data_IF_050737491563
#
_entry.id   IF_050737491563
#
_cell.length_a   1.000
_cell.length_b   1.000
_cell.length_c   1.000
_cell.angle_alpha   90.00
_cell.angle_beta   90.00
_cell.angle_gamma   90.00
#
_symmetry.space_group_name_H-M   'P 1'
#
loop_
_entity.id
_entity.type
_entity.pdbx_description
1 polymer ?
#
# COMPACT_ATOMS: atom_id res chain seq x y z
N UNK A 1 -48.99 20.76 -31.86
CA UNK A 1 -49.29 20.93 -30.09
C UNK A 1 -48.55 20.00 -29.16
N UNK A 2 -47.36 20.58 -29.00
CA UNK A 2 -46.72 20.09 -27.62
C UNK A 2 -45.80 18.62 -27.91
N UNK A 3 -44.95 18.76 -28.51
CA UNK A 3 -43.37 19.08 -27.04
C UNK A 3 -43.27 17.37 -26.28
N UNK A 4 -42.34 17.01 -27.06
CA UNK A 4 -41.61 15.58 -25.72
C UNK A 4 -40.22 15.60 -26.24
N UNK A 5 -39.40 15.91 -26.58
CA UNK A 5 -38.14 16.42 -25.69
C UNK A 5 -37.59 15.47 -25.26
N UNK A 6 -35.93 15.29 -25.80
CA UNK A 6 -35.15 14.00 -25.27
C UNK A 6 -35.06 14.06 -23.88
N UNK A 7 -34.34 13.07 -23.42
CA UNK A 7 -33.69 12.20 -22.09
C UNK A 7 -32.39 11.91 -22.76
N UNK A 8 -31.33 12.45 -23.13
CA UNK A 8 -30.06 11.86 -23.04
C UNK A 8 -29.70 11.79 -21.66
N UNK A 9 -29.31 10.19 -21.59
CA UNK A 9 -28.87 9.51 -20.38
C UNK A 9 -27.65 10.21 -20.11
N UNK A 10 -27.23 11.40 -19.29
CA UNK A 10 -25.66 11.54 -19.12
C UNK A 10 -25.24 10.56 -17.89
N UNK A 11 -24.41 9.59 -18.71
CA UNK A 11 -23.96 9.02 -17.70
C UNK A 11 -22.64 9.90 -17.27
N UNK A 12 -22.65 10.57 -16.06
CA UNK A 12 -21.90 11.18 -15.17
C UNK A 12 -20.97 9.74 -14.56
N UNK A 13 -19.55 9.31 -15.27
CA UNK A 13 -18.65 8.40 -14.54
C UNK A 13 -18.02 9.55 -13.52
N UNK A 14 -18.27 9.49 -12.26
CA UNK A 14 -17.73 10.30 -11.07
C UNK A 14 -16.56 9.75 -10.98
N UNK A 15 -15.79 10.67 -11.80
CA UNK A 15 -13.94 10.11 -11.51
C UNK A 15 -14.05 11.19 -9.89
N UNK A 16 -13.98 9.91 -9.36
CA UNK A 16 -13.28 9.65 -8.05
C UNK A 16 -11.93 10.09 -8.27
N UNK A 17 -11.53 11.20 -8.13
CA UNK A 17 -10.15 11.91 -7.75
C UNK A 17 -9.74 11.57 -6.02
N UNK A 18 -9.83 10.20 -6.43
CA UNK A 18 -8.82 9.94 -4.84
C UNK A 18 -7.54 10.74 -5.04
N UNK A 19 -7.33 11.74 -3.84
CA UNK A 19 -5.98 12.24 -3.55
C UNK A 19 -5.37 11.32 -3.18
N UNK A 20 -4.18 11.14 -4.01
CA UNK A 20 -3.19 10.63 -3.11
C UNK A 20 -2.06 11.14 -2.04
N UNK A 21 -1.83 9.88 -1.25
CA UNK A 21 -1.42 10.78 0.21
C UNK A 21 -0.07 10.55 0.23
N UNK A 22 0.60 11.81 0.85
CA UNK A 22 2.40 11.76 1.38
C UNK A 22 2.27 10.44 2.12
N UNK A 23 3.77 9.56 1.26
CA UNK A 23 3.97 8.83 2.49
C UNK A 23 4.86 9.54 3.71
N UNK A 24 4.26 9.58 4.76
CA UNK A 24 5.48 9.52 5.85
C UNK A 24 5.12 9.08 7.46
N UNK A 25 6.60 8.18 7.14
CA UNK A 25 6.70 7.17 8.17
C UNK A 25 6.85 7.16 9.34
N UNK A 26 7.27 8.62 9.66
CA UNK A 26 7.30 8.77 11.55
C UNK A 26 8.16 7.82 12.08
N UNK A 27 7.95 7.50 13.10
CA UNK A 27 8.80 6.26 14.08
C UNK A 27 8.72 4.63 12.87
N UNK A 28 8.07 4.32 11.66
CA UNK A 28 8.60 3.41 11.28
C UNK A 28 10.02 3.10 10.84
N UNK A 29 10.29 2.09 11.47
CA UNK A 29 11.69 2.21 10.74
C UNK A 29 12.07 1.82 9.57
N UNK A 30 12.83 2.82 9.30
CA UNK A 30 13.61 2.65 7.86
C UNK A 30 14.53 1.76 7.05
N UNK A 31 14.53 0.88 6.02
CA UNK A 31 15.54 -0.11 5.77
C UNK A 31 14.92 -1.75 4.72
N UNK A 32 15.56 -2.12 4.75
CA UNK A 32 14.69 -2.96 3.60
C UNK A 32 14.23 -4.67 4.08
N UNK A 33 13.48 -5.29 3.64
CA UNK A 33 13.16 -6.49 4.53
C UNK A 33 12.59 -7.45 3.09
N UNK A 34 13.11 -8.43 3.08
CA UNK A 34 13.06 -8.99 2.33
C UNK A 34 11.75 -10.49 2.50
N UNK A 35 10.98 -10.57 1.30
CA UNK A 35 9.83 -11.32 1.21
C UNK A 35 10.43 -12.05 0.00
N UNK A 36 10.56 -13.63 0.89
CA UNK A 36 11.46 -14.34 0.40
C UNK A 36 10.94 -15.46 -0.62
N UNK A 37 9.57 -15.52 -0.31
CA UNK A 37 8.36 -16.25 -1.00
C UNK A 37 8.19 -15.12 -2.13
N UNK A 38 8.27 -14.06 -2.53
CA UNK A 38 8.25 -13.23 -3.78
C UNK A 38 9.68 -12.81 -4.90
N UNK A 39 10.47 -13.28 -4.12
CA UNK A 39 11.89 -12.70 -4.57
C UNK A 39 12.20 -11.04 -4.55
N UNK A 40 11.72 -10.71 -3.59
CA UNK A 40 11.46 -9.72 -3.77
C UNK A 40 11.96 -8.66 -1.98
N UNK A 41 12.21 -7.12 -2.23
CA UNK A 41 13.00 -6.25 -1.25
C UNK A 41 12.06 -5.42 -1.22
N UNK A 42 11.40 -5.15 -0.18
CA UNK A 42 10.77 -3.90 0.58
C UNK A 42 11.35 -2.33 1.02
N UNK A 43 11.57 -1.65 0.62
CA UNK A 43 12.60 -0.63 0.68
C UNK A 43 11.63 0.11 1.68
N UNK A 44 11.84 1.03 2.75
CA UNK A 44 11.09 2.05 3.38
C UNK A 44 12.48 3.36 3.95
N UNK A 45 11.70 4.15 3.27
CA UNK A 45 12.60 5.28 3.27
C UNK A 45 11.67 6.45 4.08
N UNK A 46 12.01 7.47 4.97
CA UNK A 46 11.31 8.16 5.61
C UNK A 46 10.07 8.89 4.78
N UNK A 47 9.94 9.08 3.54
CA UNK A 47 9.10 9.64 2.31
C UNK A 47 8.52 8.90 1.32
N UNK A 48 9.05 7.73 1.27
CA UNK A 48 8.80 6.79 0.20
C UNK A 48 8.26 5.30 0.57
N UNK A 49 7.72 3.57 -0.12
CA UNK A 49 8.08 2.73 -0.10
C UNK A 49 8.26 2.35 -1.43
N UNK A 50 9.24 1.34 -1.53
CA UNK A 50 9.23 0.56 -3.08
C UNK A 50 9.56 -0.70 -2.86
N UNK A 51 9.27 -1.36 -4.45
CA UNK A 51 9.65 -2.76 -3.89
C UNK A 51 10.34 -2.96 -5.03
N UNK A 52 11.33 -3.51 -4.66
CA UNK A 52 12.65 -4.50 -5.67
C UNK A 52 12.04 -5.92 -5.79
N UNK A 53 12.93 -6.28 -7.22
CA UNK A 53 13.53 -7.54 -6.84
C UNK A 53 14.67 -7.73 -6.68
N UNK A 54 15.57 -8.73 -6.05
CA UNK A 54 16.74 -9.24 -5.52
C UNK A 54 18.17 -8.80 -6.61
N UNK A 55 17.55 -8.80 -7.95
CA UNK A 55 18.37 -8.03 -8.85
C UNK A 55 18.27 -6.34 -8.96
N UNK A 56 17.32 -6.10 -8.24
CA UNK A 56 17.92 -4.11 -7.94
C UNK A 56 16.92 -3.99 -9.11
N UNK A 57 15.99 -4.58 -9.75
CA UNK A 57 14.82 -4.23 -11.00
C UNK A 57 13.58 -3.43 -9.82
N UNK A 58 13.09 -2.19 -10.14
CA UNK A 58 12.18 -1.92 -9.34
C UNK A 58 11.07 -1.97 -9.77
N UNK A 59 10.13 -3.39 -9.05
CA UNK A 59 8.71 -3.50 -9.16
C UNK A 59 7.89 -2.55 -9.28
N UNK A 60 7.89 -1.55 -7.96
CA UNK A 60 6.90 -0.94 -7.61
C UNK A 60 7.10 0.14 -7.05
N UNK A 61 6.99 1.57 -7.36
CA UNK A 61 7.24 2.77 -6.67
C UNK A 61 5.57 3.40 -6.01
N UNK A 62 5.86 3.60 -4.69
CA UNK A 62 4.44 3.63 -3.98
C UNK A 62 4.15 5.83 -3.66
N UNK A 63 4.97 6.46 -4.04
CA UNK A 63 5.32 7.73 -3.94
C UNK A 63 4.10 8.18 -4.79
N UNK A 64 3.05 9.02 -3.91
CA UNK A 64 2.14 9.41 -4.88
C UNK A 64 0.98 8.64 -4.98
N UNK A 65 0.95 7.21 -4.53
CA UNK A 65 -0.23 6.32 -5.44
C UNK A 65 -1.21 5.60 -4.23
N UNK A 66 -0.33 6.37 -2.88
CA UNK A 66 -0.98 5.42 -1.19
C UNK A 66 -2.29 6.22 -1.29
N UNK A 67 -3.42 5.77 -0.45
CA UNK A 67 -4.73 6.23 -0.09
C UNK A 67 -4.80 5.61 1.47
N UNK A 68 -5.59 6.16 1.86
CA UNK A 68 -6.04 5.80 3.52
C UNK A 68 -4.48 5.41 4.38
N UNK A 69 -3.30 6.20 4.25
CA UNK A 69 -2.46 6.06 4.81
C UNK A 69 -2.41 6.28 6.81
N UNK A 70 -2.56 5.32 7.27
CA UNK A 70 -2.45 5.03 9.22
C UNK A 70 -0.67 4.63 8.98
N UNK A 71 -0.63 5.33 10.44
CA UNK A 71 0.73 4.87 11.45
C UNK A 71 -0.14 4.42 12.37
N UNK A 72 0.10 3.62 13.16
CA UNK A 72 -0.47 3.21 14.36
C UNK A 72 0.57 2.53 15.58
N UNK A 73 0.67 3.61 16.77
CA UNK A 73 1.39 2.68 17.73
C UNK A 73 0.75 1.54 18.67
N UNK A 74 1.12 0.21 18.50
CA UNK A 74 0.35 -0.05 19.90
C UNK A 74 0.92 -0.70 20.98
N UNK A 75 0.80 -1.63 21.34
CA UNK A 75 1.38 -1.97 23.14
C UNK A 75 1.98 -3.30 22.23
N UNK A 76 1.77 -3.81 21.16
CA UNK A 76 2.65 -4.66 20.55
C UNK A 76 3.45 -4.71 19.28
N UNK A 77 3.34 -2.88 19.22
CA UNK A 77 5.13 -2.64 18.23
C UNK A 77 4.27 -1.32 17.60
N UNK A 78 4.72 -1.49 16.04
CA UNK A 78 3.76 -0.38 14.84
C UNK A 78 3.66 -1.35 13.83
N UNK A 79 2.27 -0.19 13.56
CA UNK A 79 1.41 -1.18 12.38
C UNK A 79 1.60 0.03 11.35
N UNK A 80 2.04 -0.10 10.43
CA UNK A 80 1.71 0.96 9.18
C UNK A 80 0.74 0.31 8.21
N UNK A 81 -0.47 0.79 7.71
CA UNK A 81 -1.20 0.21 6.63
C UNK A 81 -1.45 1.45 5.84
N UNK A 82 -1.76 0.84 3.78
CA UNK A 82 -2.07 1.66 3.45
C UNK A 82 -2.84 1.06 2.39
N UNK A 83 -3.81 1.60 1.41
CA UNK A 83 -4.11 1.25 -0.10
C UNK A 83 -3.34 1.83 -1.41
N UNK A 84 -3.12 0.71 -2.40
CA UNK A 84 -2.84 1.40 -3.44
C UNK A 84 -3.77 1.20 -4.83
N UNK A 85 -4.23 1.92 -4.88
CA UNK A 85 -5.80 1.82 -6.25
C UNK A 85 -4.54 1.27 -7.74
N UNK A 86 -2.84 1.88 -7.99
CA UNK A 86 -2.51 0.91 -8.78
C UNK A 86 -2.34 -0.33 -8.94
N UNK A 87 -2.20 -0.94 -7.74
CA UNK A 87 -2.01 -2.63 -7.73
C UNK A 87 -3.72 -3.30 -7.39
N UNK A 88 -4.33 -2.64 -7.01
CA UNK A 88 -5.50 -2.76 -6.24
C UNK A 88 -5.37 -3.80 -5.02
N UNK A 89 -5.00 -3.20 -4.41
CA UNK A 89 -4.42 -4.02 -3.09
C UNK A 89 -4.05 -3.16 -2.12
N UNK A 90 -4.43 -3.53 -0.49
CA UNK A 90 -4.47 -2.88 0.60
C UNK A 90 -3.19 -3.83 1.17
N UNK A 91 -2.10 -3.01 2.20
CA UNK A 91 -0.67 -3.37 2.69
C UNK A 91 -1.07 -2.89 3.89
N UNK A 92 -0.18 -3.97 5.08
CA UNK A 92 0.08 -3.37 6.53
C UNK A 92 0.95 -4.29 6.94
N UNK A 93 1.96 -3.54 7.57
CA UNK A 93 3.05 -3.93 7.91
C UNK A 93 3.07 -3.89 9.36
N UNK A 94 3.50 -5.30 10.12
CA UNK A 94 3.13 -5.03 11.87
C UNK A 94 5.12 -5.13 12.04
N UNK A 95 5.44 -4.13 12.66
CA UNK A 95 7.15 -4.02 13.69
C UNK A 95 6.79 -4.77 15.16
N UNK A 96 7.30 -5.97 15.61
CA UNK A 96 7.07 -6.06 16.50
C UNK A 96 8.07 -5.33 17.59
N UNK A 97 8.10 -5.15 18.51
CA UNK A 97 9.01 -4.69 20.06
C UNK A 97 10.53 -5.28 19.87
N UNK A 98 10.01 -6.77 19.86
CA UNK A 98 11.54 -7.21 19.85
C UNK A 98 12.17 -8.12 19.01
N UNK A 99 11.51 -8.44 17.95
CA UNK A 99 12.10 -9.20 16.42
C UNK A 99 12.32 -7.92 15.27
N UNK A 100 13.09 -8.30 14.91
CA UNK A 100 13.75 -7.62 13.68
C UNK A 100 12.86 -7.56 12.47
N UNK A 101 12.05 -8.08 12.13
CA UNK A 101 11.57 -9.12 10.88
C UNK A 101 9.89 -7.94 11.17
N UNK A 102 9.59 -8.09 10.01
CA UNK A 102 8.35 -7.25 9.33
C UNK A 102 7.46 -8.25 9.06
N UNK A 103 5.97 -7.80 9.69
CA UNK A 103 4.79 -9.23 9.12
C UNK A 103 4.73 -8.06 7.85
N UNK A 104 4.10 -8.85 6.84
CA UNK A 104 3.53 -8.55 5.58
C UNK A 104 2.19 -8.67 5.50
N UNK A 105 1.17 -8.16 5.43
CA UNK A 105 -0.05 -8.63 4.65
C UNK A 105 -0.51 -7.80 3.68
N UNK A 106 -0.92 -8.11 2.41
CA UNK A 106 -1.79 -7.84 1.46
C UNK A 106 -2.84 -8.73 1.17
N UNK A 107 -4.20 -7.55 1.04
CA UNK A 107 -4.97 -8.07 0.87
C UNK A 107 -5.45 -7.74 -0.74
N UNK A 108 -6.42 -8.39 -1.68
CA UNK A 108 -7.24 -7.54 -2.86
C UNK A 108 -8.27 -8.00 -2.71
N UNK A 109 -9.37 -6.60 -3.44
CA UNK A 109 -10.48 -6.61 -3.53
C UNK A 109 -11.35 -7.73 -4.14
N UNK A 110 -10.45 -8.99 -4.55
CA UNK A 110 -11.31 -9.90 -5.28
C UNK A 110 -10.85 -11.22 -3.78
N UNK A 111 -10.62 -10.53 -2.46
CA UNK A 111 -10.33 -11.29 -1.59
C UNK A 111 -9.10 -12.08 -1.49
N UNK A 112 -8.39 -12.51 -2.15
CA UNK A 112 -7.39 -12.79 -1.98
C UNK A 112 -6.42 -12.28 -1.00
N UNK A 113 -5.89 -13.45 -0.26
CA UNK A 113 -5.02 -12.78 1.13
C UNK A 113 -3.86 -13.19 1.14
N UNK A 114 -2.50 -12.58 1.22
CA UNK A 114 -0.99 -13.31 1.58
C UNK A 114 -0.90 -12.52 2.92
N UNK A 115 -0.01 -13.58 3.44
CA UNK A 115 1.05 -12.90 4.80
C UNK A 115 1.67 -13.78 4.86
N UNK A 116 3.26 -12.99 5.66
CA UNK A 116 4.46 -13.33 5.60
C UNK A 116 5.53 -12.70 6.18
N UNK A 117 6.45 -13.63 7.04
CA UNK A 117 7.31 -12.38 7.68
C UNK A 117 8.89 -12.68 6.47
N UNK A 118 8.75 -11.10 6.97
CA UNK A 118 9.77 -10.58 5.47
C UNK A 118 11.15 -10.55 6.90
N UNK A 119 12.11 -10.61 6.67
CA UNK A 119 13.59 -11.00 7.15
C UNK A 119 14.18 -9.60 6.73
N UNK A 120 14.68 -8.71 7.62
CA UNK A 120 15.44 -7.40 7.53
C UNK A 120 16.94 -7.43 7.28
N UNK A 121 17.11 -6.97 5.95
CA UNK A 121 18.30 -7.25 5.23
C UNK A 121 19.55 -6.19 6.05
#
# INVERSE_FOLDING_TARGET
>A
MKRVVLLVVLVFSVLSFTAAEEIELGEFPVGEWMDANYDALWTFSSNNIQLFRTNGTLVYDFKGEVENFELNVTISGLELSYSCKGTARSYKFVKGVSNTDLQLVIDTDSGIHYETDMKFQ
#
